data_IF_511209707273
#
_entry.id   IF_511209707273
#
_cell.length_a   1.000
_cell.length_b   1.000
_cell.length_c   1.000
_cell.angle_alpha   90.00
_cell.angle_beta   90.00
_cell.angle_gamma   90.00
#
_symmetry.space_group_name_H-M   'P 1'
#
loop_
_entity.id
_entity.type
_entity.pdbx_description
1 polymer ?
#
# COMPACT_ATOMS: atom_id res chain seq x y z
N UNK A 1 -18.23 0.31 -32.55
CA UNK A 1 -17.57 1.40 -32.42
C UNK A 1 -16.32 1.85 -30.93
N UNK A 2 -15.03 1.14 -30.63
CA UNK A 2 -14.79 1.53 -29.76
C UNK A 2 -13.52 2.96 -30.33
N UNK A 3 -14.47 3.86 -29.12
CA UNK A 3 -13.54 5.17 -29.02
C UNK A 3 -12.55 5.14 -28.46
N UNK A 4 -11.56 5.77 -29.24
CA UNK A 4 -10.16 6.11 -29.41
C UNK A 4 -9.72 6.42 -28.20
N UNK A 5 -8.49 5.48 -28.06
CA UNK A 5 -8.29 5.36 -26.40
C UNK A 5 -7.57 6.71 -25.87
N UNK A 6 -6.94 7.63 -26.68
CA UNK A 6 -6.90 8.59 -26.39
C UNK A 6 -7.66 10.10 -25.71
N UNK A 7 -8.72 9.42 -25.83
CA UNK A 7 -9.60 10.75 -25.23
C UNK A 7 -10.22 10.12 -24.09
N UNK A 8 -10.24 9.05 -23.34
CA UNK A 8 -10.14 8.57 -22.05
C UNK A 8 -10.49 9.28 -21.04
N UNK A 9 -11.33 9.98 -20.04
CA UNK A 9 -10.98 10.95 -19.01
C UNK A 9 -11.24 9.94 -18.10
N UNK A 10 -10.15 9.50 -16.85
CA UNK A 10 -10.33 8.68 -16.11
C UNK A 10 -11.56 9.40 -15.14
N UNK A 11 -12.31 8.47 -14.26
CA UNK A 11 -13.10 8.62 -12.86
C UNK A 11 -12.80 8.35 -12.09
N UNK A 12 -12.45 8.62 -10.84
CA UNK A 12 -12.79 8.22 -9.71
C UNK A 12 -14.22 8.12 -9.24
N UNK A 13 -14.33 7.18 -8.58
CA UNK A 13 -15.73 7.01 -7.93
C UNK A 13 -15.16 6.10 -6.47
N UNK A 14 -16.22 6.13 -5.49
CA UNK A 14 -16.81 4.97 -4.21
C UNK A 14 -14.85 5.47 -3.28
N UNK A 15 -14.70 6.36 -2.95
CA UNK A 15 -14.07 6.56 -2.33
C UNK A 15 -13.53 6.29 -1.01
N UNK A 16 -12.88 5.70 -0.24
CA UNK A 16 -13.09 5.60 1.35
C UNK A 16 -11.94 5.44 1.69
N UNK A 17 -11.27 6.17 2.58
CA UNK A 17 -10.53 6.42 3.51
C UNK A 17 -10.19 5.97 5.31
N UNK A 18 -9.76 5.32 5.69
CA UNK A 18 -9.85 4.97 6.44
C UNK A 18 -8.59 5.07 7.35
N UNK A 19 -7.92 5.83 8.20
CA UNK A 19 -6.69 5.36 8.59
C UNK A 19 -5.65 5.64 7.40
N UNK A 20 -4.57 4.52 7.79
CA UNK A 20 -3.77 4.19 7.23
C UNK A 20 -4.11 3.48 5.17
N UNK A 21 -5.22 3.43 5.26
CA UNK A 21 -5.92 2.65 3.96
C UNK A 21 -6.92 3.60 3.09
N UNK A 22 -6.62 3.90 1.80
CA UNK A 22 -7.44 4.32 1.02
C UNK A 22 -7.51 3.38 -0.06
N UNK A 23 -9.01 2.96 -0.32
CA UNK A 23 -9.31 2.24 -1.47
C UNK A 23 -10.39 2.92 -2.07
N UNK A 24 -10.15 3.17 -3.61
CA UNK A 24 -11.37 3.89 -4.74
C UNK A 24 -11.18 2.79 -5.71
N UNK A 25 -12.31 3.32 -6.60
CA UNK A 25 -12.89 2.87 -7.82
C UNK A 25 -12.43 3.60 -9.26
N UNK A 26 -11.70 3.38 -9.73
CA UNK A 26 -11.23 3.89 -11.00
C UNK A 26 -11.90 3.43 -12.63
N UNK A 27 -12.24 4.08 -12.93
CA UNK A 27 -13.15 3.89 -14.94
C UNK A 27 -12.72 4.67 -15.57
N UNK A 28 -12.72 3.86 -16.62
CA UNK A 28 -12.31 4.51 -18.22
C UNK A 28 -10.92 4.61 -18.62
N UNK A 29 -10.33 3.95 -17.84
CA UNK A 29 -8.65 3.71 -18.11
C UNK A 29 -8.10 2.17 -18.11
N UNK A 30 -6.88 1.84 -18.63
CA UNK A 30 -6.40 0.97 -19.21
C UNK A 30 -5.65 0.23 -17.93
N UNK A 31 -5.25 -0.75 -18.02
CA UNK A 31 -4.31 -1.76 -16.83
C UNK A 31 -2.41 -1.10 -16.84
N UNK A 32 -2.70 -0.42 -18.59
CA UNK A 32 -1.21 0.25 -17.93
C UNK A 32 -1.15 1.28 -17.70
N UNK A 33 -2.02 2.01 -17.50
CA UNK A 33 -1.84 3.44 -16.75
C UNK A 33 -1.97 2.69 -15.37
N UNK A 34 -2.87 2.20 -15.38
CA UNK A 34 -3.39 2.00 -13.57
C UNK A 34 -2.07 1.04 -12.72
N UNK A 35 -1.41 -0.04 -13.62
CA UNK A 35 0.06 -0.01 -12.84
C UNK A 35 1.14 0.38 -12.91
N UNK A 36 1.25 1.70 -13.80
CA UNK A 36 1.96 2.14 -14.38
C UNK A 36 2.18 3.60 -12.63
N UNK A 37 0.57 3.98 -12.76
CA UNK A 37 0.27 4.62 -11.49
C UNK A 37 1.12 3.94 -9.68
N UNK A 38 0.35 2.87 -9.94
CA UNK A 38 0.60 1.54 -8.65
C UNK A 38 2.25 1.81 -8.62
N UNK A 39 3.34 1.71 -10.21
CA UNK A 39 4.90 1.57 -10.15
C UNK A 39 5.37 2.68 -9.48
N UNK A 40 4.84 3.57 -9.84
CA UNK A 40 5.23 5.37 -9.41
C UNK A 40 5.25 5.32 -8.45
N UNK A 41 4.02 5.20 -7.27
CA UNK A 41 3.69 4.94 -6.17
C UNK A 41 4.71 4.26 -5.60
N UNK A 42 4.87 2.94 -5.58
CA UNK A 42 6.16 2.41 -4.68
C UNK A 42 7.12 2.61 -4.97
N UNK A 43 7.74 2.94 -5.94
CA UNK A 43 9.47 3.11 -6.34
C UNK A 43 9.85 4.56 -6.79
N UNK A 44 8.90 5.48 -7.05
CA UNK A 44 9.25 6.88 -7.31
C UNK A 44 8.80 7.97 -6.57
N UNK A 45 8.09 7.78 -5.95
CA UNK A 45 7.10 9.05 -4.49
C UNK A 45 8.68 8.74 -3.76
N UNK A 46 9.07 10.31 -3.51
CA UNK A 46 9.98 10.64 -2.04
C UNK A 46 9.78 10.38 -0.76
N UNK A 47 10.24 10.24 -0.41
CA UNK A 47 10.26 10.19 1.12
C UNK A 47 11.47 9.86 2.03
N UNK A 48 11.56 10.08 3.15
CA UNK A 48 12.68 10.54 4.12
C UNK A 48 13.24 9.43 4.80
N UNK A 49 14.10 9.15 5.12
CA UNK A 49 14.39 7.87 6.03
C UNK A 49 15.99 8.56 6.27
N UNK A 50 16.20 7.01 7.35
CA UNK A 50 17.29 7.45 7.98
C UNK A 50 18.42 6.29 7.18
N UNK A 51 19.58 6.71 6.57
CA UNK A 51 20.19 6.61 5.40
C UNK A 51 21.40 6.11 6.33
N UNK A 52 22.06 6.92 7.10
CA UNK A 52 23.93 6.60 7.37
C UNK A 52 23.52 6.78 9.16
N UNK A 53 23.99 5.93 9.83
CA UNK A 53 24.16 5.79 11.18
C UNK A 53 25.59 6.12 11.79
N UNK A 54 26.19 6.62 12.43
CA UNK A 54 26.91 6.99 13.10
C UNK A 54 27.06 6.37 14.74
N UNK A 55 27.82 5.20 14.91
CA UNK A 55 27.83 4.62 16.18
C UNK A 55 28.69 5.88 17.44
N UNK A 56 28.60 5.92 18.13
CA UNK A 56 30.09 6.24 19.25
C UNK A 56 30.11 5.36 20.58
N UNK A 57 29.07 4.34 21.09
CA UNK A 57 28.80 3.41 21.78
C UNK A 57 27.38 2.80 21.46
N UNK A 58 27.70 1.16 21.77
CA UNK A 58 27.01 0.23 22.02
C UNK A 58 27.29 -0.64 22.70
N UNK A 59 26.70 -1.11 23.96
CA UNK A 59 27.19 -2.16 24.76
C UNK A 59 25.82 -3.05 24.99
N UNK A 60 24.88 -3.19 24.03
CA UNK A 60 23.38 -3.48 24.11
C UNK A 60 24.10 -5.39 23.24
N UNK A 61 23.28 -6.03 23.47
CA UNK A 61 23.45 -7.50 23.08
C UNK A 61 23.24 -7.57 21.57
N UNK A 62 22.72 -6.65 20.67
CA UNK A 62 22.84 -6.35 19.08
C UNK A 62 24.17 -5.91 18.75
N UNK A 63 24.43 -6.45 17.60
CA UNK A 63 25.57 -5.73 17.19
C UNK A 63 25.11 -4.72 16.36
N UNK A 64 26.44 -3.63 15.65
CA UNK A 64 26.06 -2.04 14.92
C UNK A 64 25.31 -2.36 14.07
N UNK A 65 25.70 -3.58 13.38
CA UNK A 65 24.93 -3.28 12.24
C UNK A 65 23.68 -3.87 11.91
N UNK A 66 23.38 -4.13 12.55
CA UNK A 66 21.69 -4.85 13.17
C UNK A 66 20.77 -3.41 13.36
N UNK A 67 21.27 -2.76 14.21
CA UNK A 67 21.04 -1.48 15.20
C UNK A 67 20.98 -0.61 13.79
N UNK A 68 21.38 -0.44 13.25
CA UNK A 68 21.68 0.22 12.25
C UNK A 68 20.80 0.02 10.74
N UNK A 69 20.54 -1.07 10.29
CA UNK A 69 19.49 -1.68 9.87
C UNK A 69 18.44 -1.82 10.13
N UNK A 70 18.19 -1.97 12.09
CA UNK A 70 17.04 -1.57 12.49
C UNK A 70 16.43 0.07 12.63
N UNK A 71 17.35 1.06 12.32
CA UNK A 71 17.11 2.40 12.48
C UNK A 71 16.26 2.59 10.94
N UNK A 72 17.53 2.13 10.04
CA UNK A 72 17.00 2.09 8.90
C UNK A 72 15.54 1.98 8.23
N UNK A 73 15.19 0.99 8.94
CA UNK A 73 13.53 0.80 8.47
C UNK A 73 12.44 1.27 9.07
N UNK A 74 12.68 2.44 10.26
CA UNK A 74 12.05 2.93 11.13
C UNK A 74 11.29 4.17 10.10
N UNK A 75 10.27 3.89 9.82
CA UNK A 75 9.34 5.03 9.53
C UNK A 75 9.40 6.55 9.66
N UNK A 76 9.77 7.46 8.89
CA UNK A 76 9.89 9.24 9.45
C UNK A 76 9.00 9.49 8.72
N UNK A 77 7.92 10.35 9.52
CA UNK A 77 6.98 11.93 9.04
C UNK A 77 7.67 12.26 7.75
N UNK A 78 7.24 11.89 6.79
CA UNK A 78 7.75 12.71 4.99
C UNK A 78 6.72 14.02 5.04
N UNK A 79 5.80 14.42 5.85
CA UNK A 79 5.07 15.59 5.00
C UNK A 79 5.71 16.60 4.90
N UNK A 80 6.39 17.03 5.76
CA UNK A 80 7.34 18.37 5.47
C UNK A 80 8.48 18.13 4.38
N UNK A 81 8.40 16.78 3.01
CA UNK A 81 9.50 16.83 2.74
C UNK A 81 9.81 17.93 1.60
N UNK A 82 9.01 18.11 1.24
CA UNK A 82 8.72 19.81 0.22
C UNK A 82 10.20 20.94 0.68
N UNK A 83 10.31 20.77 2.26
CA UNK A 83 11.42 21.40 2.94
C UNK A 83 12.75 21.05 3.40
N UNK A 84 12.96 20.32 2.17
CA UNK A 84 14.25 18.98 1.94
C UNK A 84 14.77 18.95 0.34
N UNK A 85 15.43 19.64 0.29
CA UNK A 85 16.59 19.10 -0.68
C UNK A 85 17.31 18.15 -0.74
N UNK A 86 17.67 17.61 -1.90
CA UNK A 86 18.92 16.35 -2.20
C UNK A 86 19.80 16.03 -1.24
N UNK A 87 20.45 17.25 -0.86
CA UNK A 87 22.00 17.69 -0.38
C UNK A 87 21.40 17.76 0.85
N UNK A 88 19.86 17.55 1.78
CA UNK A 88 19.83 18.17 3.18
C UNK A 88 19.96 16.61 4.27
N UNK A 89 20.31 16.90 5.10
CA UNK A 89 20.56 16.13 6.20
C UNK A 89 20.19 16.29 7.60
N UNK A 90 19.10 15.63 7.69
CA UNK A 90 18.59 15.93 9.40
C UNK A 90 18.78 15.11 9.67
N UNK A 91 18.93 15.17 11.38
CA UNK A 91 20.08 14.18 12.10
C UNK A 91 18.76 14.13 13.31
N UNK A 92 18.56 12.50 13.51
CA UNK A 92 18.50 12.09 14.76
C UNK A 92 19.26 11.89 16.21
N UNK A 93 19.61 11.78 17.14
CA UNK A 93 20.03 11.29 18.32
C UNK A 93 19.35 10.56 18.70
N UNK A 94 20.25 9.11 18.78
CA UNK A 94 19.58 8.12 20.00
C UNK A 94 20.73 7.69 21.09
N UNK A 95 20.50 8.53 22.03
CA UNK A 95 20.93 8.41 23.14
C UNK A 95 20.57 7.75 24.65
N UNK A 96 20.89 6.62 25.03
CA UNK A 96 20.00 6.05 26.42
C UNK A 96 21.07 5.13 27.25
N UNK A 97 20.91 5.11 28.89
CA UNK A 97 21.76 4.57 29.48
C UNK A 97 20.86 3.65 30.65
N UNK A 98 20.99 2.63 31.07
CA UNK A 98 20.86 2.20 31.85
C UNK A 98 21.09 1.44 33.08
N UNK A 99 20.76 2.51 34.16
CA UNK A 99 21.44 2.52 35.77
C UNK A 99 20.83 2.05 36.42
N UNK A 100 20.01 1.02 35.77
CA UNK A 100 18.90 0.08 36.68
C UNK A 100 19.49 -1.01 36.82
N UNK A 101 19.09 -1.89 37.67
CA UNK A 101 19.11 -3.40 37.65
C UNK A 101 17.78 -4.35 36.87
N UNK A 102 16.86 -3.54 36.03
CA UNK A 102 16.27 -4.07 35.04
C UNK A 102 16.48 -4.24 33.66
N UNK A 103 15.84 -4.76 32.89
CA UNK A 103 16.10 -4.39 31.46
C UNK A 103 15.00 -3.48 31.03
N UNK A 104 15.62 -2.37 30.28
CA UNK A 104 15.34 -0.58 29.19
C UNK A 104 15.18 -1.44 28.19
N UNK A 105 13.70 -0.91 27.88
CA UNK A 105 13.54 -1.13 25.97
C UNK A 105 13.58 0.04 24.92
N UNK A 106 14.84 0.17 24.59
CA UNK A 106 14.92 1.50 23.55
C UNK A 106 14.02 1.62 22.36
N UNK A 107 13.58 2.56 22.26
CA UNK A 107 12.39 2.65 21.09
C UNK A 107 12.44 3.68 20.18
N UNK A 108 11.54 3.82 19.33
CA UNK A 108 11.36 5.08 17.80
C UNK A 108 11.10 6.35 18.87
N UNK A 109 10.80 6.03 20.07
CA UNK A 109 10.31 7.27 20.38
C UNK A 109 11.57 7.84 21.59
N UNK A 110 12.36 7.13 21.76
CA UNK A 110 14.10 7.53 22.23
C UNK A 110 14.70 8.22 21.27
N UNK A 111 14.58 8.11 20.00
CA UNK A 111 14.80 8.88 18.68
C UNK A 111 14.52 10.77 19.25
N UNK A 112 15.59 11.64 18.91
CA UNK A 112 15.68 13.10 19.36
C UNK A 112 15.96 13.79 18.03
N UNK A 113 15.21 15.01 17.76
CA UNK A 113 15.75 15.22 16.39
C UNK A 113 16.74 16.27 16.89
N UNK A 114 18.13 16.55 16.30
CA UNK A 114 18.91 17.70 16.55
C UNK A 114 19.16 18.39 15.06
N UNK A 115 19.37 19.37 15.61
CA UNK A 115 20.13 20.72 13.99
C UNK A 115 18.84 21.40 14.12
N UNK A 116 18.52 21.95 12.68
CA UNK A 116 17.82 23.09 12.36
C UNK A 116 16.91 22.58 11.35
N UNK A 117 16.73 21.22 11.13
CA UNK A 117 15.67 20.38 10.33
C UNK A 117 14.79 19.35 11.35
N UNK A 118 14.19 19.56 11.66
CA UNK A 118 13.10 18.87 12.96
C UNK A 118 12.35 17.85 12.03
N UNK A 119 12.50 16.73 12.15
CA UNK A 119 12.32 15.06 11.92
C UNK A 119 11.90 14.44 13.31
N UNK A 120 11.09 13.92 12.89
CA UNK A 120 10.63 12.68 13.53
C UNK A 120 9.90 11.11 13.20
N UNK A 121 10.09 10.10 14.27
CA UNK A 121 9.49 8.95 13.41
C UNK A 121 8.14 8.77 13.26
N UNK A 122 7.40 8.69 12.84
CA UNK A 122 5.52 8.32 12.71
C UNK A 122 5.30 7.28 13.90
N UNK A 123 4.18 8.14 14.29
CA UNK A 123 3.57 8.10 16.15
C UNK A 123 4.48 8.40 17.11
N UNK A 124 5.29 9.49 16.74
CA UNK A 124 6.02 9.71 17.61
C UNK A 124 5.41 10.59 19.08
N UNK A 125 5.93 9.87 20.26
CA UNK A 125 4.76 10.24 21.35
C UNK A 125 3.08 9.73 21.56
N UNK A 126 2.84 9.15 20.47
CA UNK A 126 0.94 9.23 20.58
C UNK A 126 1.18 7.56 21.13
N UNK A 127 -0.06 7.31 21.77
CA UNK A 127 -0.77 6.38 22.29
C UNK A 127 -0.37 4.82 21.91
N UNK A 128 0.39 4.78 20.18
CA UNK A 128 0.10 3.91 19.75
C UNK A 128 1.78 3.57 19.80
N UNK A 129 1.87 2.29 20.41
CA UNK A 129 2.98 1.17 20.58
C UNK A 129 4.25 1.46 19.94
N UNK A 130 5.29 2.21 20.69
CA UNK A 130 6.39 2.64 19.87
C UNK A 130 7.45 1.21 19.52
N UNK A 131 8.12 1.65 18.30
CA UNK A 131 8.58 0.26 17.26
C UNK A 131 10.14 0.23 18.27
N UNK A 132 9.96 -1.25 18.90
CA UNK A 132 11.46 -1.45 19.92
C UNK A 132 12.30 -1.65 18.96
N UNK A 133 13.78 -0.71 19.27
CA UNK A 133 14.77 -0.80 18.53
C UNK A 133 15.66 -2.12 18.97
N UNK A 134 16.45 -2.03 20.47
CA UNK A 134 16.79 -2.88 20.80
C UNK A 134 16.67 -2.96 22.58
N UNK A 135 17.22 -3.49 23.42
CA UNK A 135 17.09 -3.71 25.27
C UNK A 135 18.46 -3.51 25.48
N UNK A 136 18.12 -2.58 26.95
CA UNK A 136 19.86 -2.79 27.58
C UNK A 136 19.67 -3.70 28.40
N UNK A 137 20.75 -4.20 29.13
CA UNK A 137 20.83 -4.83 30.32
C UNK A 137 21.45 -3.93 31.46
N UNK A 138 21.66 -4.19 32.39
CA UNK A 138 22.23 -3.95 33.85
C UNK A 138 23.68 -2.97 33.28
N UNK A 139 23.87 -1.44 33.39
CA UNK A 139 24.88 -0.79 32.75
C UNK A 139 25.62 -0.85 31.69
N UNK A 140 24.29 -0.99 30.54
CA UNK A 140 24.61 -0.81 29.15
C UNK A 140 23.80 0.40 28.86
N UNK A 141 24.87 1.21 27.78
CA UNK A 141 24.35 2.33 26.93
C UNK A 141 24.51 2.04 25.48
N UNK A 142 23.46 3.20 25.09
CA UNK A 142 23.93 3.46 23.55
C UNK A 142 23.47 4.76 23.53
N UNK A 143 24.49 5.25 22.34
CA UNK A 143 24.77 6.37 21.55
C UNK A 143 24.90 6.05 20.31
N UNK A 144 23.75 6.61 19.56
CA UNK A 144 24.08 7.06 17.76
C UNK A 144 23.56 8.19 17.37
N UNK A 145 23.79 8.53 15.89
CA UNK A 145 23.82 9.72 15.44
C UNK A 145 23.27 9.37 14.35
N UNK A 146 21.87 9.68 13.80
CA UNK A 146 20.86 8.93 12.43
C UNK A 146 21.07 10.34 11.65
N UNK A 147 21.95 10.15 10.52
CA UNK A 147 21.59 10.92 9.12
C UNK A 147 20.13 10.47 8.31
N UNK A 148 19.18 11.58 8.26
CA UNK A 148 18.23 11.43 7.45
C UNK A 148 18.13 12.06 5.81
N UNK A 149 18.06 11.04 4.81
CA UNK A 149 17.85 12.04 3.76
C UNK A 149 16.65 11.60 2.79
N UNK A 150 16.42 12.40 1.97
CA UNK A 150 15.30 11.93 1.09
C UNK A 150 15.83 10.79 -0.11
N UNK A 151 15.12 10.21 -0.26
CA UNK A 151 15.19 8.90 -1.64
C UNK A 151 13.96 8.73 -1.88
N UNK A 152 13.94 7.39 -2.85
CA UNK A 152 12.59 7.00 -3.29
C UNK A 152 13.19 5.32 -3.56
N UNK A 153 11.89 4.81 -3.10
CA UNK A 153 11.61 3.21 -2.99
C UNK A 153 12.62 2.24 -4.16
N UNK A 154 12.85 3.11 -5.34
CA UNK A 154 13.49 2.58 -6.45
C UNK A 154 15.13 2.48 -6.28
N UNK A 155 15.47 3.18 -5.27
CA UNK A 155 16.95 3.29 -4.52
C UNK A 155 16.93 2.16 -3.21
N UNK A 156 15.99 2.29 -2.81
CA UNK A 156 15.67 1.55 -0.87
C UNK A 156 14.73 1.26 -0.73
N UNK A 157 13.96 -0.47 -0.49
CA UNK A 157 12.85 0.02 -0.07
C UNK A 157 12.05 0.31 1.24
N UNK A 158 13.31 1.35 2.09
CA UNK A 158 12.68 1.97 3.19
C UNK A 158 12.59 3.11 2.70
N UNK A 159 12.41 3.54 1.26
CA UNK A 159 11.99 5.06 1.09
C UNK A 159 10.22 4.78 0.16
N UNK A 160 9.84 3.32 0.85
CA UNK A 160 8.98 3.01 -0.52
C UNK A 160 7.58 3.72 0.89
N UNK A 161 6.70 4.65 0.27
CA UNK A 161 5.32 5.30 1.42
C UNK A 161 4.41 3.89 1.80
N UNK A 162 4.30 2.72 1.12
CA UNK A 162 3.55 2.35 1.39
C UNK A 162 3.75 0.35 1.68
N UNK A 163 3.12 -0.03 2.32
CA UNK A 163 2.42 -1.47 3.20
C UNK A 163 2.11 -2.73 2.03
N UNK A 164 1.00 -1.48 1.21
CA UNK A 164 0.56 -2.28 0.44
C UNK A 164 0.05 -1.74 -0.89
N UNK A 165 0.64 -1.46 -2.29
CA UNK A 165 -0.38 -1.30 -2.86
C UNK A 165 -0.79 -1.93 -4.34
N UNK A 166 -1.91 -2.14 -4.35
CA UNK A 166 -2.57 -3.37 -5.28
C UNK A 166 -3.83 -2.49 -6.55
N UNK A 167 -4.04 -3.01 -7.28
CA UNK A 167 -5.28 -3.32 -7.98
C UNK A 167 -6.04 -3.99 -8.43
N UNK A 168 -7.45 -4.07 -8.58
CA UNK A 168 -7.96 -5.48 -9.15
C UNK A 168 -9.10 -4.89 -10.17
N UNK A 169 -8.99 -5.85 -11.14
CA UNK A 169 -9.92 -5.50 -12.03
C UNK A 169 -11.08 -6.12 -11.32
N UNK A 170 -12.33 -5.35 -11.97
CA UNK A 170 -13.78 -5.65 -11.60
C UNK A 170 -14.33 -6.59 -12.45
N UNK A 171 -15.15 -7.61 -11.44
CA UNK A 171 -15.97 -8.62 -12.66
C UNK A 171 -17.34 -8.15 -13.10
N UNK A 172 -17.82 -8.42 -14.22
CA UNK A 172 -18.60 -9.02 -15.46
C UNK A 172 -19.14 -9.97 -14.94
N UNK A 173 -19.94 -9.84 -14.06
CA UNK A 173 -20.81 -11.51 -13.35
C UNK A 173 -21.95 -11.41 -14.36
N UNK A 174 -22.73 -12.17 -14.76
CA UNK A 174 -23.90 -12.52 -15.35
C UNK A 174 -24.53 -14.06 -15.65
N UNK A 175 -25.42 -13.96 -14.50
CA UNK A 175 -25.85 -14.98 -14.30
C UNK A 175 -27.27 -15.69 -15.60
N UNK A 176 -27.43 -16.50 -15.30
CA UNK A 176 -29.00 -16.86 -16.39
C UNK A 176 -29.80 -17.49 -15.87
N UNK A 177 -31.00 -16.51 -15.63
CA UNK A 177 -31.88 -16.33 -14.90
C UNK A 177 -32.95 -17.80 -15.35
N UNK A 178 -32.78 -18.13 -16.23
CA UNK A 178 -33.73 -19.49 -17.21
C UNK A 178 -32.79 -20.64 -16.45
N UNK A 179 -31.90 -20.80 -15.98
CA UNK A 179 -31.33 -22.15 -15.87
C UNK A 179 -31.04 -22.00 -14.56
N UNK A 180 -30.87 -20.95 -13.79
CA UNK A 180 -30.53 -20.92 -11.83
C UNK A 180 -32.32 -21.20 -11.64
N UNK A 181 -33.23 -20.73 -12.41
CA UNK A 181 -34.62 -21.20 -11.94
C UNK A 181 -34.69 -22.45 -12.07
N UNK A 182 -34.37 -23.10 -13.02
CA UNK A 182 -34.55 -25.33 -13.33
C UNK A 182 -33.58 -25.94 -12.35
N UNK A 183 -33.10 -24.85 -11.26
CA UNK A 183 -31.67 -25.66 -10.18
C UNK A 183 -32.99 -25.60 -8.92
N UNK A 184 -32.64 -26.74 -8.06
CA UNK A 184 -33.18 -26.90 -6.77
C UNK A 184 -32.61 -26.53 -6.08
N UNK A 185 -33.56 -26.25 -4.73
CA UNK A 185 -33.07 -24.64 -3.57
C UNK A 185 -31.71 -25.57 -2.94
N UNK A 186 -31.01 -26.42 -2.96
CA UNK A 186 -30.00 -26.85 -2.39
C UNK A 186 -28.83 -27.01 -3.16
N UNK A 187 -29.34 -27.16 -4.54
CA UNK A 187 -27.85 -26.96 -5.76
C UNK A 187 -27.92 -25.29 -5.64
N UNK A 188 -28.37 -24.79 -5.81
CA UNK A 188 -28.66 -23.28 -5.40
C UNK A 188 -27.73 -22.48 -4.36
N UNK A 189 -27.97 -22.99 -3.39
CA UNK A 189 -27.29 -22.93 -2.25
C UNK A 189 -25.84 -23.50 -2.02
N UNK A 190 -25.22 -24.37 -2.45
CA UNK A 190 -23.92 -25.32 -2.96
C UNK A 190 -23.29 -24.55 -3.77
N UNK A 191 -24.11 -23.98 -4.96
CA UNK A 191 -23.44 -22.88 -5.74
C UNK A 191 -22.82 -21.43 -5.00
N UNK A 192 -23.59 -21.16 -4.10
CA UNK A 192 -23.53 -19.54 -3.27
C UNK A 192 -22.17 -20.06 -2.67
N UNK A 193 -22.22 -21.39 -1.84
CA UNK A 193 -21.36 -21.84 -1.17
C UNK A 193 -19.70 -22.06 -1.65
N UNK A 194 -19.95 -22.59 -3.26
CA UNK A 194 -18.52 -23.20 -3.90
C UNK A 194 -18.01 -21.35 -4.36
N UNK A 195 -18.47 -20.31 -3.60
CA UNK A 195 -17.47 -19.29 -4.15
C UNK A 195 -16.77 -18.55 -2.81
N UNK A 196 -15.48 -18.93 -2.55
CA UNK A 196 -14.08 -18.91 -1.55
C UNK A 196 -14.66 -17.30 -1.13
N UNK A 197 -15.10 -16.41 -2.15
CA UNK A 197 -15.10 -14.78 -2.03
C UNK A 197 -16.32 -14.24 -1.76
N UNK A 198 -17.68 -15.69 -1.74
CA UNK A 198 -18.55 -15.18 -1.37
C UNK A 198 -19.12 -14.25 -2.06
N UNK A 199 -19.32 -14.29 -3.41
CA UNK A 199 -19.39 -12.96 -4.29
C UNK A 199 -21.21 -13.64 -4.65
N UNK A 200 -21.74 -14.43 -4.84
CA UNK A 200 -22.70 -14.95 -4.79
C UNK A 200 -23.67 -15.36 -3.01
N UNK A 201 -25.03 -14.77 -2.93
CA UNK A 201 -26.06 -14.71 -2.04
C UNK A 201 -27.23 -15.48 -2.03
N UNK A 202 -27.40 -16.22 -1.36
CA UNK A 202 -28.90 -17.05 -1.80
C UNK A 202 -29.91 -16.38 -0.71
N UNK A 203 -31.41 -15.59 -2.00
CA UNK A 203 -32.36 -15.43 -0.18
C UNK A 203 -33.20 -16.62 -0.74
N UNK A 204 -33.46 -17.19 0.44
CA UNK A 204 -34.84 -18.66 0.73
C UNK A 204 -36.25 -17.49 0.48
N UNK A 205 -36.73 -16.64 0.73
CA UNK A 205 -37.76 -16.21 0.26
C UNK A 205 -37.94 -15.77 -0.96
N UNK A 206 -38.50 -16.54 -2.19
CA UNK A 206 -38.19 -16.51 -3.41
C UNK A 206 -37.45 -16.94 -4.14
N UNK A 207 -36.50 -17.84 -3.37
CA UNK A 207 -35.11 -19.34 -3.66
C UNK A 207 -34.92 -18.57 -5.22
N UNK A 208 -33.96 -17.57 -4.52
CA UNK A 208 -33.44 -16.36 -5.78
C UNK A 208 -31.82 -16.22 -5.54
N UNK A 209 -31.11 -16.90 -6.12
CA UNK A 209 -29.72 -15.87 -6.60
C UNK A 209 -29.64 -14.91 -6.75
N UNK A 210 -28.42 -14.10 -6.63
CA UNK A 210 -28.06 -12.55 -6.27
C UNK A 210 -26.70 -12.41 -6.18
N UNK A 211 -26.13 -11.15 -6.98
CA UNK A 211 -24.48 -11.04 -7.00
C UNK A 211 -24.66 -10.05 -5.84
N UNK A 212 -24.01 -10.47 -4.58
CA UNK A 212 -23.58 -9.21 -3.52
C UNK A 212 -22.44 -8.51 -3.97
N UNK A 213 -21.63 -8.84 -4.05
CA UNK A 213 -20.12 -8.06 -4.20
C UNK A 213 -19.28 -8.44 -5.38
N UNK A 214 -19.63 -8.16 -6.74
CA UNK A 214 -18.72 -8.51 -7.78
C UNK A 214 -17.33 -8.18 -7.99
N UNK A 215 -17.45 -6.90 -7.14
CA UNK A 215 -15.62 -6.15 -6.83
C UNK A 215 -14.80 -7.69 -6.14
N UNK A 216 -15.14 -8.54 -4.80
CA UNK A 216 -14.43 -9.52 -4.46
C UNK A 216 -14.42 -10.87 -5.32
N UNK A 217 -14.93 -11.06 -6.30
CA UNK A 217 -14.59 -11.78 -7.50
C UNK A 217 -12.94 -11.61 -8.08
N UNK A 218 -12.34 -13.14 -7.34
CA UNK A 218 -10.75 -13.33 -7.91
C UNK A 218 -10.40 -14.23 -8.90
N UNK A 219 -11.58 -14.73 -10.01
CA UNK A 219 -11.79 -15.27 -11.09
C UNK A 219 -11.36 -16.67 -11.07
N UNK A 220 -11.21 -17.37 -9.91
CA UNK A 220 -11.41 -18.15 -9.46
C UNK A 220 -11.88 -19.38 -10.19
N UNK A 221 -12.46 -19.35 -11.12
CA UNK A 221 -13.91 -19.88 -11.86
C UNK A 221 -14.63 -21.38 -11.01
N UNK A 222 -14.31 -21.24 -9.83
CA UNK A 222 -15.37 -22.12 -9.35
C UNK A 222 -16.86 -22.27 -9.18
N UNK A 223 -17.44 -21.69 -9.50
CA UNK A 223 -18.61 -21.16 -10.09
C UNK A 223 -18.73 -21.52 -11.31
N UNK A 224 -18.30 -21.83 -12.16
CA UNK A 224 -18.56 -22.73 -13.67
C UNK A 224 -18.01 -23.28 -13.84
N UNK A 225 -17.31 -24.07 -12.81
CA UNK A 225 -16.44 -25.69 -12.30
C UNK A 225 -17.77 -26.24 -11.93
N UNK A 226 -18.18 -25.64 -10.56
CA UNK A 226 -19.52 -25.95 -10.00
C UNK A 226 -20.83 -26.37 -11.21
N UNK A 227 -21.14 -25.22 -12.26
CA UNK A 227 -22.10 -25.27 -12.93
C UNK A 227 -21.94 -26.30 -14.07
N UNK A 228 -20.60 -26.62 -14.44
CA UNK A 228 -20.35 -27.72 -15.52
C UNK A 228 -20.68 -29.03 -14.65
N UNK A 229 -20.02 -29.19 -13.60
CA UNK A 229 -20.65 -30.67 -12.86
C UNK A 229 -22.06 -30.91 -12.41
N UNK A 230 -22.62 -29.95 -12.42
CA UNK A 230 -24.55 -30.45 -12.42
C UNK A 230 -25.15 -30.01 -13.59
N UNK A 231 -24.09 -30.36 -14.67
CA UNK A 231 -24.64 -30.36 -16.28
C UNK A 231 -25.57 -29.05 -17.02
N UNK A 232 -24.95 -28.03 -16.44
CA UNK A 232 -25.87 -26.48 -16.28
C UNK A 232 -24.23 -25.82 -17.13
N UNK A 233 -24.04 -26.01 -18.36
CA UNK A 233 -23.11 -24.94 -18.91
C UNK A 233 -23.79 -23.70 -18.86
N UNK A 234 -22.68 -22.71 -18.98
CA UNK A 234 -23.17 -21.27 -19.05
C UNK A 234 -24.60 -20.94 -17.99
N UNK A 235 -24.30 -21.35 -17.11
CA UNK A 235 -25.11 -20.82 -15.88
C UNK A 235 -24.96 -19.25 -15.06
N UNK A 236 -23.52 -19.76 -15.23
CA UNK A 236 -22.85 -18.36 -14.88
C UNK A 236 -21.85 -17.69 -16.13
N UNK A 237 -21.45 -16.21 -16.44
CA UNK A 237 -20.12 -16.16 -17.00
C UNK A 237 -19.74 -14.91 -16.12
N UNK A 238 -18.22 -15.22 -16.19
CA UNK A 238 -17.34 -14.32 -15.72
C UNK A 238 -16.46 -14.20 -16.31
N UNK A 239 -16.14 -12.10 -16.97
CA UNK A 239 -14.98 -11.61 -17.72
C UNK A 239 -14.86 -10.17 -16.72
N UNK A 240 -13.47 -10.65 -17.24
CA UNK A 240 -12.99 -9.36 -16.57
C UNK A 240 -13.76 -8.16 -17.63
N UNK A 241 -13.43 -6.55 -16.06
CA UNK A 241 -14.13 -5.62 -17.19
C UNK A 241 -12.64 -4.98 -17.50
N UNK A 242 -12.19 -4.43 -18.67
CA UNK A 242 -11.19 -4.03 -18.92
C UNK A 242 -10.88 -2.76 -18.37
N UNK A 243 -12.12 -2.03 -18.54
CA UNK A 243 -11.62 -0.52 -18.21
C UNK A 243 -12.18 -0.25 -16.55
N UNK A 244 -12.18 -0.62 -15.50
CA UNK A 244 -13.11 -0.48 -14.33
C UNK A 244 -11.79 -1.36 -13.20
N UNK A 245 -11.19 -0.71 -12.14
CA UNK A 245 -10.47 -1.12 -11.45
C UNK A 245 -10.66 -0.63 -10.07
N UNK A 246 -10.61 -1.42 -9.22
CA UNK A 246 -10.32 -0.99 -7.54
C UNK A 246 -8.75 -1.16 -6.85
N UNK A 247 -8.66 0.20 -6.83
CA UNK A 247 -7.22 0.85 -6.24
C UNK A 247 -7.28 0.64 -4.87
N UNK A 248 -6.24 -0.56 -4.45
CA UNK A 248 -6.03 -0.11 -2.84
C UNK A 248 -4.45 0.32 -2.67
N UNK A 249 -4.05 1.43 -1.28
CA UNK A 249 -3.34 1.76 -1.02
C UNK A 249 -3.27 1.37 0.74
N UNK A 250 -2.48 1.09 1.10
CA UNK A 250 -2.09 1.19 2.42
C UNK A 250 -0.67 1.78 3.01
N UNK A 251 -0.65 3.11 3.68
CA UNK A 251 0.53 3.65 4.02
C UNK A 251 1.45 3.03 4.88
N UNK A 252 2.42 3.44 4.87
CA UNK A 252 3.67 3.31 6.31
C UNK A 252 3.02 3.96 7.48
N UNK A 253 2.50 5.37 7.16
CA UNK A 253 2.34 6.18 7.83
C UNK A 253 3.19 7.40 7.47
N UNK A 254 4.27 7.24 6.64
CA UNK A 254 5.47 8.02 6.74
C UNK A 254 4.45 9.63 6.15
N UNK A 255 3.14 9.29 5.03
CA UNK A 255 2.36 10.41 4.38
C UNK A 255 1.37 9.79 4.68
N UNK A 256 0.03 10.72 4.98
CA UNK A 256 -1.65 10.65 4.74
C UNK A 256 -1.75 9.48 3.56
N UNK A 257 -2.42 8.65 3.65
CA UNK A 257 -3.00 7.98 2.45
C UNK A 257 -3.33 8.47 1.06
N UNK A 258 -4.39 9.67 0.94
CA UNK A 258 -4.47 10.83 0.23
C UNK A 258 -3.03 11.34 -0.33
N UNK A 259 -2.33 11.71 -0.03
CA UNK A 259 -1.19 12.40 -0.23
C UNK A 259 -0.45 11.21 -1.00
N UNK A 260 -0.40 10.24 -0.48
CA UNK A 260 0.94 9.06 -1.21
C UNK A 260 -0.27 9.10 -3.02
N UNK A 261 -1.17 9.38 -2.87
CA UNK A 261 -1.55 9.07 -4.90
C UNK A 261 -1.13 10.73 -5.20
N UNK A 262 -1.67 11.82 -4.65
CA UNK A 262 -1.26 13.14 -5.27
C UNK A 262 0.28 13.42 -5.72
N UNK A 263 1.20 12.98 -4.65
CA UNK A 263 2.55 12.63 -5.00
C UNK A 263 2.85 11.46 -6.00
N UNK A 264 2.21 10.34 -6.26
CA UNK A 264 2.49 9.56 -7.16
C UNK A 264 1.82 9.71 -8.44
N UNK A 265 0.77 10.39 -8.53
CA UNK A 265 0.18 11.63 -9.55
C UNK A 265 1.40 12.52 -10.57
N UNK A 266 1.63 13.31 -9.24
CA UNK A 266 3.07 14.74 -9.89
C UNK A 266 3.98 13.98 -10.52
N UNK A 267 4.58 12.84 -9.54
CA UNK A 267 5.75 11.94 -10.07
C UNK A 267 5.05 11.73 -11.75
N UNK A 268 4.35 10.90 -11.74
CA UNK A 268 3.97 10.36 -13.23
C UNK A 268 3.60 11.76 -13.96
N UNK A 269 3.30 12.53 -13.67
CA UNK A 269 2.75 13.50 -14.32
C UNK A 269 4.69 14.56 -14.92
N UNK A 270 5.48 14.41 -13.84
CA UNK A 270 7.13 14.86 -14.63
C UNK A 270 7.53 14.20 -15.48
N UNK A 271 7.50 12.62 -15.26
CA UNK A 271 8.10 12.20 -16.43
C UNK A 271 7.41 12.48 -17.45
N UNK A 272 5.79 12.41 -17.88
CA UNK A 272 5.87 12.63 -19.16
C UNK A 272 6.19 14.25 -19.95
N UNK A 273 6.18 14.93 -18.65
CA UNK A 273 6.75 16.51 -19.03
C UNK A 273 8.07 16.10 -19.29
N UNK A 274 9.06 15.44 -18.94
CA UNK A 274 10.37 15.41 -19.29
C UNK A 274 10.78 14.78 -20.63
N UNK A 275 9.85 13.29 -20.50
CA UNK A 275 9.99 12.96 -22.07
C UNK A 275 9.57 13.82 -23.20
N UNK A 276 8.31 14.41 -23.15
CA UNK A 276 8.20 15.71 -24.02
C UNK A 276 9.17 16.55 -24.35
N UNK A 277 9.71 16.82 -23.28
CA UNK A 277 11.41 17.55 -23.36
C UNK A 277 12.08 17.46 -24.58
N UNK A 278 12.24 16.07 -23.96
CA UNK A 278 13.23 15.04 -24.24
C UNK A 278 13.44 14.97 -25.72
N UNK A 279 11.77 14.81 -26.48
CA UNK A 279 11.47 14.64 -27.68
C UNK A 279 11.45 15.83 -28.51
N UNK A 280 11.24 16.97 -27.80
CA UNK A 280 11.45 18.16 -28.73
C UNK A 280 12.90 18.73 -28.48
N UNK A 281 13.68 18.30 -28.02
CA UNK A 281 15.03 18.97 -28.04
C UNK A 281 15.94 17.94 -28.81
N UNK A 282 15.32 16.52 -29.46
CA UNK A 282 15.92 15.88 -29.98
C UNK A 282 15.26 15.89 -31.62
N UNK A 283 14.94 16.71 -32.12
CA UNK A 283 14.89 17.58 -33.13
C UNK A 283 15.25 18.88 -33.99
#
# INVERSE_FOLDING_TARGET
MEQPRYNRQPIITNVECKEEKLSFHIERTDTSMVNGLRRVIMAETPTIAIQLVRVYANSSYLCDEFIAHRLGLIPIDSTQIHNFEDTDDAILELKKENNSNQLVVVTSNDLVSIGDKRVAPVNYRNDVDPIVITQLGPRQNIHMVCYVKKGTGKFHAKWNPTCQCVFQTLADIRINDEKMISLTPEQKRTFCEQCPQKVFDYQEVGEKVFIRGDENCIFCNECTVYARDIGQRNLVTVTPKTDQFVFKVEGTGVYPPKQIIELGLEEMKKKFVNLKKALNESK
#
